data_IF_810928769132
#
_entry.id   IF_810928769132
#
_cell.length_a   1.000
_cell.length_b   1.000
_cell.length_c   1.000
_cell.angle_alpha   90.00
_cell.angle_beta   90.00
_cell.angle_gamma   90.00
#
_symmetry.space_group_name_H-M   'P 1'
#
loop_
_entity.id
_entity.type
_entity.pdbx_description
1 polymer ?
#
# COMPACT_ATOMS: atom_id res chain seq x y z
N UNK A 1 -29.06 13.16 -12.96
CA UNK A 1 -27.76 13.60 -11.58
C UNK A 1 -27.08 14.56 -12.51
N UNK A 2 -26.95 15.55 -12.92
CA UNK A 2 -25.81 16.10 -13.54
C UNK A 2 -23.95 16.08 -13.20
N UNK A 3 -23.62 15.04 -13.38
CA UNK A 3 -22.22 15.28 -13.26
C UNK A 3 -21.50 16.13 -13.83
N UNK A 4 -20.92 17.78 -13.14
CA UNK A 4 -21.01 18.88 -13.39
C UNK A 4 -19.17 18.39 -14.33
N UNK A 5 -18.79 19.16 -14.48
CA UNK A 5 -17.97 19.28 -15.82
C UNK A 5 -16.68 18.80 -14.32
N UNK A 6 -15.74 17.34 -14.90
CA UNK A 6 -14.79 17.19 -13.89
C UNK A 6 -13.60 18.06 -13.23
N UNK A 7 -13.66 18.76 -12.19
CA UNK A 7 -12.51 19.76 -11.87
C UNK A 7 -10.98 19.21 -12.23
N UNK A 8 -10.38 20.20 -11.88
CA UNK A 8 -9.03 19.52 -11.68
C UNK A 8 -8.56 18.47 -11.06
N UNK A 9 -9.08 19.11 -9.88
CA UNK A 9 -8.80 17.84 -8.68
C UNK A 9 -9.08 16.69 -8.96
N UNK A 10 -10.48 16.53 -10.10
CA UNK A 10 -10.57 14.99 -10.27
C UNK A 10 -9.43 14.27 -10.98
N UNK A 11 -9.15 14.79 -12.11
CA UNK A 11 -7.85 14.51 -12.88
C UNK A 11 -6.91 14.44 -12.45
N UNK A 12 -6.32 15.45 -10.91
CA UNK A 12 -5.12 14.77 -10.54
C UNK A 12 -5.39 13.45 -9.45
N UNK A 13 -6.51 13.52 -8.67
CA UNK A 13 -6.86 12.35 -7.99
C UNK A 13 -6.42 11.03 -8.84
N UNK A 14 -7.02 11.22 -10.33
CA UNK A 14 -6.88 9.99 -10.99
C UNK A 14 -5.50 9.73 -11.15
N UNK A 15 -5.13 10.64 -11.79
CA UNK A 15 -3.30 10.44 -12.21
C UNK A 15 -2.74 10.15 -11.08
N UNK A 16 -2.84 10.46 -9.48
CA UNK A 16 -2.05 10.33 -8.49
C UNK A 16 -2.65 8.13 -8.93
N UNK A 17 -3.74 8.07 -8.69
CA UNK A 17 -4.50 6.62 -8.98
C UNK A 17 -3.21 5.90 -9.55
N UNK A 18 -3.10 6.63 -10.96
CA UNK A 18 -2.59 5.64 -12.59
C UNK A 18 -0.98 5.43 -12.10
N UNK A 19 -0.74 6.58 -11.36
CA UNK A 19 1.31 6.36 -10.97
C UNK A 19 1.56 5.43 -10.52
N UNK A 20 0.61 4.51 -9.73
CA UNK A 20 0.49 3.22 -9.31
C UNK A 20 1.22 2.14 -10.12
N UNK A 21 2.37 1.29 -10.27
CA UNK A 21 2.92 0.34 -10.92
C UNK A 21 2.44 -0.47 -10.66
N UNK A 22 1.76 -1.47 -10.73
CA UNK A 22 1.76 -2.62 -10.41
C UNK A 22 2.55 -4.04 -11.24
N UNK A 23 3.78 -4.18 -10.50
CA UNK A 23 4.75 -5.08 -10.69
C UNK A 23 4.63 -6.81 -10.42
N UNK A 24 3.35 -7.01 -10.23
CA UNK A 24 3.02 -8.56 -9.81
C UNK A 24 3.75 -9.38 -10.82
N UNK A 25 2.52 -9.10 -12.36
CA UNK A 25 3.39 -9.93 -13.43
C UNK A 25 4.84 -9.92 -13.56
N UNK A 26 5.63 -8.33 -13.63
CA UNK A 26 7.20 -8.77 -13.67
C UNK A 26 8.33 -9.75 -12.93
N UNK A 27 7.29 -9.92 -11.37
CA UNK A 27 7.68 -10.58 -10.66
C UNK A 27 7.45 -11.94 -10.66
N UNK A 28 6.55 -12.37 -10.89
CA UNK A 28 6.24 -13.81 -11.34
C UNK A 28 7.05 -14.40 -12.13
N UNK A 29 7.90 -13.34 -13.25
CA UNK A 29 8.57 -14.15 -14.22
C UNK A 29 10.16 -13.92 -13.95
N UNK A 30 10.36 -13.21 -13.07
CA UNK A 30 11.67 -12.89 -12.18
C UNK A 30 11.71 -14.17 -11.19
N UNK A 31 12.65 -15.18 -11.74
CA UNK A 31 13.04 -15.55 -10.42
C UNK A 31 13.53 -15.29 -9.59
N UNK A 32 13.48 -15.61 -8.10
CA UNK A 32 14.45 -14.99 -6.80
C UNK A 32 15.80 -15.32 -6.90
N UNK A 33 15.89 -16.61 -7.44
CA UNK A 33 17.48 -16.97 -6.81
C UNK A 33 18.36 -17.26 -8.42
N UNK A 34 17.62 -16.56 -9.40
CA UNK A 34 18.77 -16.55 -10.51
C UNK A 34 18.97 -14.50 -10.31
N UNK A 35 18.25 -13.58 -10.23
CA UNK A 35 18.25 -12.55 -10.21
C UNK A 35 18.24 -11.49 -8.66
N UNK A 36 18.30 -12.25 -7.41
CA UNK A 36 17.83 -11.72 -6.42
C UNK A 36 18.07 -9.97 -6.18
N UNK A 37 19.03 -9.67 -6.88
CA UNK A 37 19.00 -7.56 -6.65
C UNK A 37 17.76 -7.18 -7.58
N UNK A 38 17.50 -7.59 -8.75
CA UNK A 38 16.91 -7.53 -9.35
C UNK A 38 15.63 -7.28 -9.21
N UNK A 39 15.05 -8.86 -8.20
CA UNK A 39 13.42 -8.91 -8.07
C UNK A 39 13.48 -8.01 -6.90
N UNK A 40 14.17 -8.06 -5.38
CA UNK A 40 14.55 -6.99 -4.19
C UNK A 40 14.29 -5.55 -5.04
N UNK A 41 14.63 -5.43 -5.99
CA UNK A 41 14.82 -3.96 -6.57
C UNK A 41 13.21 -3.65 -6.97
N UNK A 42 12.82 -4.11 -8.12
CA UNK A 42 11.21 -4.03 -8.41
C UNK A 42 10.24 -4.15 -7.58
N UNK A 43 10.51 -5.05 -6.54
CA UNK A 43 9.76 -5.56 -5.38
C UNK A 43 9.82 -4.10 -4.40
N UNK A 44 11.05 -3.54 -4.24
CA UNK A 44 10.84 -2.49 -3.84
C UNK A 44 10.20 -1.03 -4.17
N UNK A 45 10.87 -1.03 -5.40
CA UNK A 45 9.77 0.22 -5.95
C UNK A 45 8.45 0.40 -6.17
N UNK A 46 7.33 -0.89 -6.62
CA UNK A 46 6.73 -1.12 -7.09
C UNK A 46 5.93 -0.98 -5.16
N UNK A 47 6.02 -1.40 -4.35
CA UNK A 47 5.70 -0.96 -3.10
C UNK A 47 5.86 0.75 -2.45
N UNK A 48 6.94 1.33 -2.60
CA UNK A 48 7.35 2.80 -2.66
C UNK A 48 6.40 3.21 -3.07
N UNK A 49 6.44 3.04 -4.36
CA UNK A 49 5.14 4.05 -5.72
C UNK A 49 3.70 3.51 -5.16
N UNK A 50 3.32 2.43 -4.97
CA UNK A 50 1.98 2.29 -4.50
C UNK A 50 1.55 3.25 -3.26
N UNK A 51 2.64 3.25 -1.86
CA UNK A 51 3.03 3.95 -0.71
C UNK A 51 2.80 5.32 -1.02
N UNK A 52 3.42 5.48 -1.92
CA UNK A 52 3.66 7.41 -2.04
C UNK A 52 2.15 7.84 -2.81
N UNK A 53 1.45 7.10 -3.93
CA UNK A 53 0.52 7.02 -4.78
C UNK A 53 -0.76 7.25 -3.95
N UNK A 54 -1.00 6.48 -2.80
CA UNK A 54 -2.28 6.86 -1.77
C UNK A 54 -1.82 7.92 -1.33
N UNK A 55 -0.73 8.36 -0.47
CA UNK A 55 -0.63 9.55 0.22
C UNK A 55 -0.20 11.07 -0.82
N UNK A 56 -0.19 10.49 -2.21
CA UNK A 56 -0.37 12.09 -3.06
C UNK A 56 -2.24 12.01 -3.23
N UNK A 57 -2.68 10.76 -3.32
CA UNK A 57 -4.07 11.11 -3.71
C UNK A 57 -4.99 11.75 -2.46
N UNK A 58 -4.36 11.24 -0.91
CA UNK A 58 -5.05 11.84 -0.03
C UNK A 58 -4.84 13.45 0.38
N UNK A 59 -4.12 13.43 -0.32
CA UNK A 59 -3.19 15.04 -0.09
C UNK A 59 -4.07 15.40 -0.89
N UNK A 60 -4.48 15.41 -2.47
CA UNK A 60 -4.95 16.04 -3.60
C UNK A 60 -6.20 15.97 -2.89
N UNK A 61 -7.17 14.95 -2.28
CA UNK A 61 -8.29 14.95 -2.01
C UNK A 61 -9.19 15.94 -0.71
N UNK A 62 -7.67 16.22 0.24
CA UNK A 62 -7.81 17.58 1.04
C UNK A 62 -7.82 18.95 1.13
N UNK A 63 -7.21 19.11 -0.56
CA UNK A 63 -7.63 20.52 -0.75
C UNK A 63 -8.37 20.57 -1.89
N UNK A 64 -9.25 21.83 -1.68
CA UNK A 64 -10.71 22.41 -2.68
C UNK A 64 -9.57 23.09 -3.92
N UNK A 65 -9.54 22.68 -4.92
CA UNK A 65 -8.46 23.25 -5.95
C UNK A 65 -9.18 24.10 -6.79
N UNK A 66 -10.55 24.59 -6.15
CA UNK A 66 -11.50 25.64 -6.69
C UNK A 66 -11.17 27.13 -7.60
N UNK A 67 -9.78 27.17 -6.75
CA UNK A 67 -8.70 28.66 -6.68
C UNK A 67 -7.28 28.08 -7.05
N UNK A 68 -7.27 27.73 -8.10
CA UNK A 68 -5.35 27.51 -8.35
C UNK A 68 -4.58 28.95 -8.30
N UNK A 69 -3.95 28.74 -6.70
CA UNK A 69 -2.80 30.06 -6.32
C UNK A 69 -1.74 29.33 -6.66
N UNK A 70 -0.75 29.75 -6.75
CA UNK A 70 0.56 29.33 -6.54
C UNK A 70 1.00 28.75 -5.06
N UNK A 71 0.50 29.67 -4.44
CA UNK A 71 0.69 29.21 -2.86
C UNK A 71 -0.09 27.60 -2.12
N UNK A 72 -1.21 27.44 -2.99
CA UNK A 72 -2.15 26.05 -2.76
C UNK A 72 -0.91 25.05 -3.15
N UNK A 73 -0.55 25.36 -4.79
CA UNK A 73 0.63 24.11 -5.11
C UNK A 73 1.56 23.69 -3.83
N UNK A 74 2.44 24.79 -3.27
CA UNK A 74 3.19 24.65 -2.64
C UNK A 74 2.82 24.14 -1.00
N UNK A 75 1.64 24.69 -0.68
CA UNK A 75 0.82 23.99 0.60
C UNK A 75 0.90 22.54 0.23
N UNK A 76 0.29 21.94 -0.52
CA UNK A 76 0.33 20.66 -1.17
C UNK A 76 1.66 19.71 -1.09
N UNK A 77 2.30 20.41 -1.97
CA UNK A 77 4.17 20.03 -1.68
C UNK A 77 4.41 19.93 -0.11
N UNK A 78 4.05 20.94 0.61
CA UNK A 78 4.17 21.28 2.14
C UNK A 78 3.73 19.85 2.52
N UNK A 79 2.20 19.50 2.42
CA UNK A 79 1.19 18.43 3.16
C UNK A 79 2.18 17.10 2.77
N UNK A 80 2.34 17.23 1.38
CA UNK A 80 2.77 15.70 1.11
C UNK A 80 4.25 15.47 1.98
N UNK A 81 5.20 16.51 2.31
CA UNK A 81 6.39 15.96 2.94
C UNK A 81 5.69 16.02 4.51
N UNK A 82 4.92 16.45 5.16
CA UNK A 82 4.63 16.70 6.59
C UNK A 82 4.13 15.26 6.37
N UNK A 83 3.07 14.44 5.78
CA UNK A 83 2.15 13.34 5.67
C UNK A 83 3.26 11.99 5.54
N UNK A 84 4.42 12.25 4.45
CA UNK A 84 5.57 11.37 4.33
C UNK A 84 6.35 11.39 5.33
N UNK A 85 7.15 12.44 5.99
CA UNK A 85 8.10 11.88 7.05
C UNK A 85 7.67 11.75 8.32
N UNK A 86 6.65 12.09 9.25
CA UNK A 86 5.36 12.03 10.01
C UNK A 86 4.87 10.53 9.92
N UNK A 87 4.63 9.72 8.95
CA UNK A 87 4.36 8.86 9.14
C UNK A 87 4.87 7.43 8.92
N UNK A 88 6.26 8.12 7.98
CA UNK A 88 8.11 7.53 8.70
C UNK A 88 8.12 7.19 9.74
N UNK A 89 8.27 8.17 10.21
CA UNK A 89 8.78 8.77 11.86
C UNK A 89 8.06 7.61 12.67
N UNK A 90 6.58 7.63 12.61
CA UNK A 90 6.06 7.00 12.89
C UNK A 90 6.13 5.39 13.25
N UNK A 91 6.23 4.84 11.88
CA UNK A 91 6.21 3.38 11.33
C UNK A 91 7.61 2.74 12.04
N UNK A 92 8.71 4.12 11.88
CA UNK A 92 9.68 3.42 12.58
C UNK A 92 9.85 3.45 13.89
N UNK A 93 9.56 4.27 14.74
CA UNK A 93 9.24 3.97 16.36
C UNK A 93 8.38 2.79 16.43
N UNK A 94 7.34 2.58 16.08
CA UNK A 94 6.39 1.43 15.55
C UNK A 94 7.01 0.42 15.66
N UNK A 95 7.78 0.20 14.77
CA UNK A 95 8.90 -0.86 14.32
C UNK A 95 9.96 -1.74 15.17
N UNK A 96 10.63 -0.68 16.07
CA UNK A 96 11.48 -0.53 17.14
C UNK A 96 11.04 -0.68 18.35
N UNK A 97 9.81 -0.20 18.72
CA UNK A 97 9.21 -1.09 19.86
C UNK A 97 8.71 -2.28 19.85
N UNK A 98 8.32 -2.86 18.41
CA UNK A 98 8.09 -4.42 18.24
C UNK A 98 9.16 -4.87 18.84
N UNK A 99 10.38 -4.53 17.97
CA UNK A 99 11.67 -5.19 18.48
C UNK A 99 12.14 -5.25 19.73
N UNK A 100 11.72 -4.29 20.66
CA UNK A 100 12.02 -4.10 21.85
C UNK A 100 11.31 -4.89 22.65
N UNK A 101 9.98 -4.88 22.55
CA UNK A 101 9.21 -6.14 23.11
C UNK A 101 9.39 -7.35 22.89
N UNK A 102 9.63 -7.97 21.64
CA UNK A 102 9.86 -9.41 21.35
C UNK A 102 10.73 -9.63 22.66
N UNK A 103 11.99 -8.92 22.09
CA UNK A 103 13.20 -9.10 23.22
C UNK A 103 13.10 -8.97 24.57
N UNK A 104 12.24 -8.09 24.84
CA UNK A 104 11.88 -8.19 26.44
C UNK A 104 11.01 -9.56 26.96
N UNK A 105 10.26 -9.86 25.84
CA UNK A 105 9.62 -11.01 26.16
C UNK A 105 9.86 -12.36 26.06
N UNK A 106 11.30 -12.39 25.15
CA UNK A 106 12.46 -13.31 25.44
C UNK A 106 12.89 -13.85 26.62
N UNK A 107 12.34 -12.66 27.99
CA UNK A 107 12.87 -13.63 29.17
C UNK A 107 11.56 -14.45 29.63
N UNK A 108 11.20 -14.47 29.43
CA UNK A 108 9.60 -15.11 29.92
C UNK A 108 9.49 -16.07 29.73
N UNK A 109 9.10 -16.71 28.34
CA UNK A 109 9.22 -18.13 27.96
C UNK A 109 9.10 -18.38 26.50
N UNK A 110 9.48 -19.34 25.73
CA UNK A 110 9.62 -19.52 24.24
C UNK A 110 7.93 -20.12 23.91
N UNK A 111 7.62 -19.51 22.89
CA UNK A 111 6.76 -20.11 22.18
C UNK A 111 6.42 -19.58 20.59
N UNK A 112 6.57 -19.78 19.59
CA UNK A 112 6.67 -19.55 18.39
C UNK A 112 5.11 -18.62 17.88
N UNK A 113 3.81 -19.36 18.41
CA UNK A 113 2.69 -18.84 18.12
C UNK A 113 2.48 -17.18 18.77
N UNK A 114 3.26 -16.77 19.73
CA UNK A 114 3.21 -15.60 20.78
C UNK A 114 4.08 -14.66 19.98
N UNK A 115 4.99 -15.06 19.33
CA UNK A 115 5.96 -14.52 18.58
C UNK A 115 5.51 -13.32 17.21
N UNK A 116 4.63 -15.04 16.72
CA UNK A 116 3.70 -14.24 15.23
C UNK A 116 2.72 -13.20 15.90
N UNK A 117 1.96 -13.48 16.63
CA UNK A 117 0.69 -12.77 17.19
C UNK A 117 1.34 -11.29 17.58
N UNK A 118 2.18 -11.23 18.15
CA UNK A 118 2.89 -10.10 18.45
C UNK A 118 2.96 -9.38 17.08
N UNK A 119 3.91 -10.15 16.19
CA UNK A 119 4.33 -9.34 15.23
C UNK A 119 3.54 -8.70 14.56
N UNK A 120 1.87 -9.70 14.64
CA UNK A 120 1.03 -9.34 13.59
C UNK A 120 0.14 -8.16 14.18
N UNK A 121 0.09 -8.15 15.56
CA UNK A 121 -0.69 -7.14 16.56
C UNK A 121 0.19 -5.96 16.41
N UNK A 122 1.23 -5.85 16.60
CA UNK A 122 2.33 -4.52 16.29
C UNK A 122 2.10 -3.88 15.07
N UNK A 123 2.11 -4.45 13.62
CA UNK A 123 1.69 -3.87 12.54
C UNK A 123 0.59 -3.44 12.60
N UNK A 124 -0.91 -4.16 13.28
CA UNK A 124 -1.79 -3.93 13.29
C UNK A 124 -1.83 -2.32 14.16
N UNK A 125 -1.34 -2.33 15.15
CA UNK A 125 -1.60 -1.18 16.31
C UNK A 125 -0.53 0.24 15.59
N UNK A 126 0.32 -0.39 14.85
CA UNK A 126 0.93 0.57 13.88
C UNK A 126 -0.15 1.70 13.06
N UNK A 127 -0.77 0.76 12.09
CA UNK A 127 -1.96 1.58 11.38
C UNK A 127 -2.86 2.28 12.15
N UNK A 128 -3.25 1.67 13.29
CA UNK A 128 -4.48 2.08 14.36
C UNK A 128 -3.89 3.49 14.64
N UNK A 129 -3.24 3.76 15.28
CA UNK A 129 -1.87 4.84 15.46
C UNK A 129 -2.15 5.57 14.54
N UNK A 130 -1.38 5.69 13.15
CA UNK A 130 -1.47 6.34 12.47
C UNK A 130 -2.71 7.32 11.94
N UNK A 131 -4.29 6.33 11.96
CA UNK A 131 -5.19 7.09 11.57
C UNK A 131 -5.88 7.82 13.33
N UNK A 132 -5.60 7.55 14.33
CA UNK A 132 -5.68 8.47 15.09
C UNK A 132 -4.82 9.89 14.90
N UNK A 133 -3.52 9.74 14.59
CA UNK A 133 -2.78 10.88 14.36
C UNK A 133 -3.25 11.63 13.15
N UNK A 134 -4.29 11.05 12.15
CA UNK A 134 -4.41 11.46 10.64
C UNK A 134 -3.12 11.47 10.13
N UNK A 135 -2.36 10.40 9.93
CA UNK A 135 -1.52 10.60 9.12
C UNK A 135 -1.83 8.74 7.79
N UNK A 136 -0.73 9.08 7.16
CA UNK A 136 -0.91 8.14 6.27
C UNK A 136 -0.43 6.89 6.63
N UNK A 137 -1.61 5.89 7.08
CA UNK A 137 -2.08 4.42 7.74
C UNK A 137 -1.02 3.26 7.18
N UNK A 138 -1.32 2.97 5.51
CA UNK A 138 -0.51 2.31 4.56
C UNK A 138 0.89 2.54 4.83
N UNK A 139 1.59 3.76 4.36
CA UNK A 139 2.74 4.23 4.82
C UNK A 139 3.69 3.64 5.96
N UNK A 140 2.62 4.44 7.48
CA UNK A 140 2.98 3.87 8.53
C UNK A 140 3.93 2.15 8.61
N UNK A 141 2.51 1.62 8.42
CA UNK A 141 2.37 -0.09 8.48
C UNK A 141 3.76 -0.26 7.69
N UNK A 142 4.14 0.06 6.61
CA UNK A 142 5.06 -0.05 5.24
C UNK A 142 6.47 0.64 5.81
N UNK A 143 6.59 1.16 6.83
CA UNK A 143 8.03 1.63 7.32
C UNK A 143 8.10 0.52 8.81
N UNK A 144 6.88 -0.03 9.06
CA UNK A 144 6.71 -0.15 10.85
C UNK A 144 7.50 -1.82 9.92
N UNK A 145 6.98 -2.37 8.82
CA UNK A 145 6.96 -3.68 8.43
C UNK A 145 8.71 -3.60 7.83
N UNK A 146 8.99 -2.80 7.37
CA UNK A 146 10.78 -2.82 7.03
C UNK A 146 11.32 -3.04 8.23
N UNK A 147 11.03 -2.13 9.25
CA UNK A 147 12.37 -1.62 10.47
C UNK A 147 11.63 -3.49 11.09
N UNK A 148 10.45 -3.85 11.15
CA UNK A 148 10.78 -4.95 11.93
C UNK A 148 11.15 -6.19 10.95
N UNK A 149 11.12 -6.35 9.50
CA UNK A 149 11.97 -7.20 9.17
C UNK A 149 13.36 -6.95 8.99
N UNK A 150 14.85 -5.90 9.32
CA UNK A 150 15.52 -5.58 9.86
C UNK A 150 15.49 -6.02 11.41
N UNK A 151 15.08 -5.43 12.24
CA UNK A 151 15.75 -5.13 13.68
C UNK A 151 14.54 -6.69 14.29
N UNK A 152 13.59 -7.07 14.53
CA UNK A 152 12.97 -7.79 14.69
C UNK A 152 13.18 -9.86 14.02
N UNK A 153 13.41 -9.90 12.76
CA UNK A 153 13.23 -10.51 11.97
C UNK A 153 15.13 -11.63 13.27
N UNK A 154 15.77 -10.56 13.52
CA UNK A 154 17.23 -11.27 14.06
C UNK A 154 16.58 -11.80 15.65
N UNK A 155 15.97 -11.18 16.05
CA UNK A 155 15.50 -11.29 17.49
C UNK A 155 14.47 -12.39 17.48
N UNK A 156 13.68 -13.13 16.44
CA UNK A 156 13.13 -13.82 16.56
C UNK A 156 13.22 -15.24 16.23
N UNK A 157 12.77 -16.34 16.95
CA UNK A 157 13.72 -18.00 17.11
C UNK A 157 12.96 -18.11 15.36
N UNK A 158 14.00 -19.65 14.93
CA UNK A 158 13.95 -19.72 13.34
C UNK A 158 12.45 -20.04 13.12
N UNK A 159 11.89 -21.07 14.18
CA UNK A 159 10.94 -21.83 13.83
C UNK A 159 9.51 -20.59 13.66
N UNK A 160 9.59 -19.78 13.93
CA UNK A 160 8.74 -18.74 14.42
C UNK A 160 9.11 -17.83 12.75
N UNK A 161 10.31 -17.51 12.31
CA UNK A 161 10.59 -17.40 11.26
C UNK A 161 10.03 -17.74 9.89
N UNK A 162 10.12 -18.95 9.74
CA UNK A 162 9.53 -19.43 8.49
C UNK A 162 7.94 -19.67 8.47
N UNK A 163 7.37 -19.33 10.26
CA UNK A 163 5.58 -19.56 10.33
C UNK A 163 5.71 -18.39 9.56
N UNK A 164 5.94 -17.21 10.26
CA UNK A 164 5.37 -16.32 9.53
C UNK A 164 5.84 -15.71 8.13
N UNK A 165 6.85 -15.90 7.72
CA UNK A 165 7.19 -16.42 6.28
C UNK A 165 5.82 -16.63 5.47
N UNK A 166 5.68 -17.77 5.98
CA UNK A 166 4.56 -18.78 5.04
C UNK A 166 3.19 -17.81 5.90
N UNK A 167 2.89 -17.29 6.78
CA UNK A 167 1.29 -16.82 7.17
C UNK A 167 1.20 -15.80 6.07
N UNK A 168 2.31 -14.60 6.42
CA UNK A 168 1.88 -13.51 5.01
C UNK A 168 1.99 -13.79 4.03
N UNK A 169 2.87 -14.86 3.33
CA UNK A 169 2.61 -15.47 1.62
C UNK A 169 1.12 -15.75 1.70
N UNK A 170 0.72 -16.45 2.81
CA UNK A 170 -0.48 -16.91 2.85
C UNK A 170 -1.88 -15.95 2.82
N UNK A 171 -1.34 -14.60 3.23
CA UNK A 171 -2.07 -13.83 3.71
C UNK A 171 -2.47 -12.64 2.46
N UNK A 172 -1.18 -12.67 1.76
CA UNK A 172 -1.38 -11.60 0.62
C UNK A 172 -1.94 -12.26 -0.23
N UNK A 173 -1.46 -13.73 -0.68
CA UNK A 173 -2.29 -14.05 -1.66
C UNK A 173 -3.80 -14.53 -1.74
N UNK A 174 -4.27 -14.58 -0.54
CA UNK A 174 -5.96 -14.65 -0.33
C UNK A 174 -6.25 -13.41 -0.53
N UNK A 175 -5.72 -12.11 -0.02
CA UNK A 175 -5.75 -10.61 0.04
C UNK A 175 -6.17 -10.52 -1.59
N UNK A 176 -4.92 -10.95 -2.52
CA UNK A 176 -5.21 -10.38 -3.55
C UNK A 176 -6.00 -11.23 -4.44
N UNK A 177 -6.69 -12.14 -4.11
CA UNK A 177 -7.49 -12.91 -5.40
C UNK A 177 -9.20 -12.25 -4.83
N UNK A 178 -9.10 -11.88 -2.98
CA UNK A 178 -10.17 -11.20 -3.10
C UNK A 178 -10.26 -10.07 -3.87
N UNK A 179 -9.18 -9.32 -4.20
CA UNK A 179 -9.25 -7.44 -4.89
C UNK A 179 -9.62 -7.96 -6.41
N UNK A 180 -8.88 -8.91 -6.90
CA UNK A 180 -8.96 -8.87 -8.43
C UNK A 180 -10.46 -9.66 -7.93
N UNK A 181 -11.31 -10.46 -7.09
CA UNK A 181 -12.52 -10.78 -7.58
C UNK A 181 -13.64 -9.34 -7.35
N UNK A 182 -13.10 -8.56 -6.50
CA UNK A 182 -14.00 -7.44 -6.66
C UNK A 182 -14.11 -7.05 -7.49
N UNK A 183 -12.75 -6.54 -7.97
CA UNK A 183 -12.72 -5.68 -9.38
C UNK A 183 -13.51 -6.16 -10.47
N UNK A 184 -13.35 -7.77 -10.53
CA UNK A 184 -13.86 -8.36 -11.16
C UNK A 184 -15.18 -8.83 -11.37
N UNK A 185 -15.76 -8.37 -10.07
CA UNK A 185 -17.12 -8.37 -9.97
C UNK A 185 -17.62 -7.05 -10.30
N UNK A 186 -16.84 -6.19 -9.36
CA UNK A 186 -17.05 -4.55 -10.47
C UNK A 186 -17.33 -4.65 -11.90
N UNK A 187 -16.36 -4.98 -12.21
CA UNK A 187 -16.14 -4.80 -13.92
C UNK A 187 -17.38 -5.71 -14.34
N UNK A 188 -18.16 -6.81 -14.07
CA UNK A 188 -19.17 -7.08 -14.58
C UNK A 188 -20.46 -6.92 -13.93
N UNK A 189 -20.59 -6.00 -13.53
CA UNK A 189 -21.83 -5.13 -13.16
C UNK A 189 -22.42 -4.37 -14.33
N UNK A 190 -23.94 -5.39 -15.01
CA UNK A 190 -24.34 -4.23 -15.85
C UNK A 190 -24.58 -3.33 -16.02
N UNK A 191 -25.08 -2.76 -14.85
CA UNK A 191 -25.68 -1.72 -14.47
C UNK A 191 -24.99 -0.08 -14.63
N UNK A 192 -23.38 -0.76 -14.77
CA UNK A 192 -22.55 0.39 -14.54
C UNK A 192 -22.10 0.29 -16.06
N UNK A 193 -21.93 -0.58 -16.34
CA UNK A 193 -21.90 -1.00 -18.01
C UNK A 193 -23.14 -0.24 -18.73
N UNK A 194 -24.03 -0.29 -18.89
CA UNK A 194 -25.24 0.22 -19.23
C UNK A 194 -24.91 1.87 -19.01
N UNK A 195 -24.44 2.54 -17.89
CA UNK A 195 -24.07 4.37 -17.70
C UNK A 195 -22.79 4.62 -18.35
N UNK A 196 -21.95 3.58 -18.68
CA UNK A 196 -20.93 3.54 -19.21
C UNK A 196 -20.61 3.54 -21.06
N UNK A 197 -21.80 2.95 -21.34
CA UNK A 197 -22.03 2.50 -22.97
C UNK A 197 -23.03 3.50 -23.74
N UNK A 198 -23.70 4.08 -22.68
CA UNK A 198 -24.62 5.28 -23.11
C UNK A 198 -24.15 6.57 -23.63
N UNK A 199 -22.41 6.48 -23.16
CA UNK A 199 -21.76 8.42 -23.34
C UNK A 199 -20.15 7.39 -23.51
N UNK A 200 -20.16 6.65 -25.11
CA UNK A 200 -19.28 6.77 -25.91
C UNK A 200 -17.98 5.83 -25.77
N UNK A 201 -17.70 5.60 -27.28
CA UNK A 201 -16.81 4.96 -28.02
C UNK A 201 -15.26 4.37 -27.00
N UNK A 202 -14.74 4.91 -25.82
CA UNK A 202 -13.67 5.18 -25.42
C UNK A 202 -13.60 4.26 -24.39
N UNK A 203 -14.19 3.74 -24.12
CA UNK A 203 -14.08 2.44 -22.89
C UNK A 203 -13.24 1.36 -23.19
N UNK A 204 -13.65 1.32 -24.97
CA UNK A 204 -12.75 -0.20 -25.82
C UNK A 204 -11.56 -0.44 -25.23
N UNK A 205 -10.61 0.59 -25.48
CA UNK A 205 -9.38 0.94 -25.71
C UNK A 205 -8.84 0.84 -24.47
N UNK A 206 -9.03 1.74 -23.05
CA UNK A 206 -8.60 1.71 -22.02
C UNK A 206 -8.72 -0.15 -21.64
N UNK A 207 -9.54 -0.67 -21.42
CA UNK A 207 -9.59 -2.00 -21.60
C UNK A 207 -8.78 -2.75 -22.15
N UNK A 208 -8.74 -2.83 -23.34
CA UNK A 208 -7.64 -3.61 -23.86
C UNK A 208 -6.36 -3.71 -23.74
N UNK A 209 -6.02 -2.32 -23.36
CA UNK A 209 -4.71 -2.30 -22.93
C UNK A 209 -4.22 -2.90 -21.61
N UNK A 210 -5.13 -2.28 -20.52
CA UNK A 210 -5.48 -2.80 -19.05
C UNK A 210 -5.33 -4.13 -18.82
N UNK A 211 -6.16 -5.02 -19.21
CA UNK A 211 -6.54 -6.17 -19.17
C UNK A 211 -5.36 -6.93 -19.45
N UNK A 212 -4.83 -6.91 -21.24
CA UNK A 212 -3.61 -7.04 -21.85
C UNK A 212 -1.96 -7.28 -20.66
N UNK A 213 -2.39 -6.45 -20.30
CA UNK A 213 -0.77 -6.30 -19.55
C UNK A 213 -0.73 -7.14 -18.17
N UNK A 214 -1.74 -7.76 -17.70
CA UNK A 214 -1.92 -8.50 -17.01
C UNK A 214 -1.73 -10.25 -16.86
N UNK A 215 -1.31 -10.69 -17.86
CA UNK A 215 -0.40 -11.67 -18.64
C UNK A 215 0.74 -12.03 -18.78
#
# INVERSE_FOLDING_TARGET
MNIGNLEIGDYLAIGAIFSATDSVCTLQVLNQDETPLLYSLVFGEGVVNDATSIVLFNAVQDFDLSNINSAVVLQLFGNFFYLFILSTLLGVVAGLLSAYVIKKLYFGRHSTDREVAIMILMAYLSYMLSELFALSAILTVFFCGIVMSHYTWHNVTESSRVTTKHAFATLSFISEIFIFLYVGMDALDIEKWRFVSDRCVFSSLMLFFGVWSWG
#
